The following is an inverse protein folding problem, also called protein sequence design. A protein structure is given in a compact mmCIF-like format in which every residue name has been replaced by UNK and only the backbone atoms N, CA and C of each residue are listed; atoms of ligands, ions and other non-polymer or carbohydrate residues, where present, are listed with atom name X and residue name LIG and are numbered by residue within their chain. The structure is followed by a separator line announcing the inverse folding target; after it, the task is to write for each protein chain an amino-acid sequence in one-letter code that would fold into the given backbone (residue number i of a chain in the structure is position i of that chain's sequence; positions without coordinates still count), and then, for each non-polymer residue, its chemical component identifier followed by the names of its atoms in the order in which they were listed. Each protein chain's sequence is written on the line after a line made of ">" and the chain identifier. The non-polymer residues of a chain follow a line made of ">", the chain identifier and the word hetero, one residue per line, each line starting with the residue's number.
data_IF_300995962988
#
_entry.id   IF_300995962988
#
_cell.length_a   1.000
_cell.length_b   1.000
_cell.length_c   1.000
_cell.angle_alpha   90.00
_cell.angle_beta   90.00
_cell.angle_gamma   90.00
#
_symmetry.space_group_name_H-M   'P 1'
#
loop_
_entity.id
_entity.type
_entity.pdbx_description
1 polymer ?
#
# COMPACT_ATOMS: atom_id res chain seq x y z
N UNK A 1 16.30 -18.54 -13.16
CA UNK A 1 15.99 -18.89 -12.30
C UNK A 1 16.81 -19.55 -11.21
N UNK A 2 16.98 -18.67 -9.98
CA UNK A 2 17.94 -19.20 -9.04
C UNK A 2 16.68 -20.64 -8.29
N UNK A 3 17.20 -21.29 -7.79
CA UNK A 3 16.67 -22.84 -7.24
C UNK A 3 15.75 -22.49 -5.92
N UNK A 4 14.72 -23.41 -5.83
CA UNK A 4 14.03 -22.89 -4.48
C UNK A 4 14.77 -23.21 -3.44
N UNK A 5 14.97 -22.26 -2.12
CA UNK A 5 15.73 -23.00 -1.07
C UNK A 5 14.61 -23.78 -0.31
N UNK A 6 14.32 -24.95 -1.01
CA UNK A 6 13.47 -25.90 -0.30
C UNK A 6 13.46 -26.19 1.18
N UNK A 7 14.92 -26.38 1.87
CA UNK A 7 15.17 -26.54 3.28
C UNK A 7 14.96 -25.50 4.20
N UNK A 8 14.40 -24.46 3.88
CA UNK A 8 13.55 -23.37 4.63
C UNK A 8 12.15 -23.50 5.07
N UNK A 9 11.46 -24.38 3.95
CA UNK A 9 10.26 -24.29 3.79
C UNK A 9 9.63 -25.67 4.86
N UNK A 10 9.62 -25.70 6.08
CA UNK A 10 8.67 -26.44 6.55
C UNK A 10 7.70 -26.83 6.97
N UNK A 11 7.14 -28.12 7.33
CA UNK A 11 5.66 -28.31 8.25
C UNK A 11 5.37 -26.90 9.18
N UNK A 12 4.49 -26.03 8.31
CA UNK A 12 3.41 -25.37 9.06
C UNK A 12 4.49 -23.86 9.73
N UNK A 13 5.24 -24.29 9.25
CA UNK A 13 6.39 -22.40 9.23
C UNK A 13 7.22 -22.54 8.40
N UNK A 14 8.05 -21.14 8.06
CA UNK A 14 9.23 -20.87 7.36
C UNK A 14 10.13 -20.85 8.15
N UNK A 15 11.57 -21.07 8.45
CA UNK A 15 12.83 -20.70 8.43
C UNK A 15 13.28 -19.80 7.77
N UNK A 16 13.06 -18.52 8.02
CA UNK A 16 13.03 -17.21 7.60
C UNK A 16 14.54 -16.86 7.60
N UNK A 17 15.12 -17.11 8.84
CA UNK A 17 16.59 -16.66 8.87
C UNK A 17 17.89 -18.14 8.82
N UNK A 18 17.23 -18.96 8.37
CA UNK A 18 18.11 -20.11 7.96
C UNK A 18 18.91 -20.77 9.13
N UNK A 19 18.49 -20.33 10.35
CA UNK A 19 19.48 -21.01 11.21
C UNK A 19 19.22 -22.60 11.49
N UNK A 20 18.26 -23.28 10.94
CA UNK A 20 17.16 -24.81 11.22
C UNK A 20 17.07 -24.77 12.30
N UNK A 21 16.23 -23.68 12.99
CA UNK A 21 15.50 -23.44 14.78
C UNK A 21 14.58 -22.81 14.12
N UNK A 22 13.35 -23.49 14.69
CA UNK A 22 11.32 -22.83 14.77
C UNK A 22 11.72 -21.35 16.13
N UNK A 23 12.44 -20.14 15.09
CA UNK A 23 11.85 -18.82 16.48
C UNK A 23 10.80 -18.26 16.57
N UNK A 24 10.54 -17.66 17.44
CA UNK A 24 9.32 -17.42 18.20
C UNK A 24 8.77 -15.95 16.89
N UNK A 25 9.22 -15.32 16.36
CA UNK A 25 9.03 -14.60 15.20
C UNK A 25 8.28 -15.76 13.79
N UNK A 26 8.32 -17.07 13.85
CA UNK A 26 8.27 -17.88 13.00
C UNK A 26 7.15 -18.73 13.14
N UNK A 27 7.04 -18.57 14.55
CA UNK A 27 5.64 -19.57 14.77
C UNK A 27 4.58 -18.85 14.62
N UNK A 28 3.93 -19.47 13.84
CA UNK A 28 2.46 -18.48 13.45
C UNK A 28 1.18 -18.72 14.39
N UNK A 29 1.49 -19.80 15.33
CA UNK A 29 0.91 -19.80 16.36
C UNK A 29 1.08 -19.28 17.67
N UNK A 30 2.63 -18.00 17.79
CA UNK A 30 3.00 -16.85 19.05
C UNK A 30 1.98 -16.21 18.43
N UNK A 31 1.99 -14.97 19.69
CA UNK A 31 1.40 -14.49 19.29
C UNK A 31 1.68 -13.16 18.87
N UNK A 32 1.46 -12.30 18.17
CA UNK A 32 1.86 -10.88 17.58
C UNK A 32 2.83 -10.53 18.11
N UNK A 33 2.63 -9.97 19.10
CA UNK A 33 3.76 -8.85 20.25
C UNK A 33 4.82 -9.80 20.55
N UNK A 34 4.70 -10.91 20.90
CA UNK A 34 5.90 -12.20 21.14
C UNK A 34 7.04 -12.66 19.59
N UNK A 35 6.20 -12.21 18.54
CA UNK A 35 6.63 -12.46 17.75
C UNK A 35 7.72 -11.25 16.69
N UNK A 36 6.59 -9.77 17.21
CA UNK A 36 7.78 -8.72 16.60
C UNK A 36 8.56 -8.30 17.70
N UNK A 37 9.01 -8.95 19.35
CA UNK A 37 9.72 -8.71 19.96
C UNK A 37 10.89 -9.75 19.45
N UNK A 38 10.43 -10.38 19.17
CA UNK A 38 11.31 -11.35 18.99
C UNK A 38 11.92 -10.87 17.65
N UNK A 39 11.86 -10.89 16.52
CA UNK A 39 12.08 -10.51 15.45
C UNK A 39 13.18 -9.00 15.86
N UNK A 40 12.61 -7.74 16.39
CA UNK A 40 13.48 -6.81 16.43
C UNK A 40 14.37 -6.90 17.14
N UNK A 41 14.51 -7.86 18.02
CA UNK A 41 15.87 -8.38 19.09
C UNK A 41 16.68 -8.91 18.07
N UNK A 42 16.31 -9.46 17.09
CA UNK A 42 17.06 -10.11 16.03
C UNK A 42 17.67 -8.93 15.00
N UNK A 43 17.46 -7.92 14.64
CA UNK A 43 17.26 -7.18 13.57
C UNK A 43 18.76 -5.91 14.18
N UNK A 44 19.70 -5.58 12.97
CA UNK A 44 20.32 -4.37 13.04
C UNK A 44 19.80 -3.18 13.06
N UNK A 45 20.58 -2.28 13.05
CA UNK A 45 19.98 -0.72 12.77
C UNK A 45 19.39 -0.50 11.59
N UNK A 46 20.61 -1.15 10.27
CA UNK A 46 20.41 -1.20 8.84
C UNK A 46 19.24 -1.76 8.87
N UNK A 47 18.73 -2.81 9.13
CA UNK A 47 17.26 -3.47 8.55
C UNK A 47 16.38 -3.04 9.70
N UNK A 48 16.43 -2.07 10.49
CA UNK A 48 15.30 -1.70 10.85
C UNK A 48 15.18 -0.22 9.91
N UNK A 49 16.24 0.20 9.71
CA UNK A 49 16.03 1.46 9.12
C UNK A 49 15.53 1.15 7.59
N UNK A 50 15.73 0.27 6.89
CA UNK A 50 15.23 -0.47 5.60
C UNK A 50 14.07 -0.89 5.66
N UNK A 51 13.20 -1.48 6.61
CA UNK A 51 12.00 -1.84 7.04
C UNK A 51 10.91 0.02 7.01
N UNK A 52 11.57 0.65 7.31
CA UNK A 52 10.94 2.40 7.19
C UNK A 52 10.87 2.65 6.00
N UNK A 53 11.45 2.22 4.70
CA UNK A 53 11.44 2.91 3.66
C UNK A 53 10.60 1.93 2.69
N UNK A 54 9.96 3.13 1.95
CA UNK A 54 9.27 2.75 0.33
C UNK A 54 9.67 3.55 -0.71
N UNK A 55 9.94 2.10 -1.61
CA UNK A 55 10.64 2.60 -3.10
C UNK A 55 9.96 2.38 -4.18
N UNK A 56 9.57 3.24 -4.99
CA UNK A 56 9.12 3.23 -6.24
C UNK A 56 9.40 2.18 -7.13
N UNK A 57 8.73 1.36 -7.60
CA UNK A 57 8.94 0.04 -8.61
C UNK A 57 8.81 0.03 -10.27
N UNK A 58 8.51 1.26 -10.62
CA UNK A 58 8.07 1.92 -11.97
C UNK A 58 9.31 2.47 -12.80
N UNK A 59 10.12 2.15 -12.48
CA UNK A 59 11.89 2.30 -13.28
C UNK A 59 12.57 3.67 -12.84
N UNK A 60 11.59 3.90 -11.59
CA UNK A 60 12.97 5.43 -11.42
C UNK A 60 13.59 4.84 -10.39
N UNK A 61 13.21 4.12 -9.41
CA UNK A 61 14.70 3.66 -7.83
C UNK A 61 14.45 2.19 -8.38
N UNK A 62 13.90 1.05 -8.59
CA UNK A 62 13.79 -0.13 -8.73
C UNK A 62 13.72 -0.29 -10.14
N UNK A 63 14.67 -0.47 -11.05
CA UNK A 63 15.06 -0.86 -12.55
C UNK A 63 14.69 -1.68 -13.05
N UNK A 64 15.21 -2.62 -12.34
CA UNK A 64 14.99 -4.32 -12.60
C UNK A 64 13.47 -4.78 -12.34
N UNK A 65 12.87 -5.34 -13.33
CA UNK A 65 11.79 -6.38 -13.29
C UNK A 65 11.90 -7.19 -12.20
N UNK A 66 13.15 -8.02 -12.20
CA UNK A 66 13.33 -9.35 -11.64
C UNK A 66 14.20 -9.06 -10.65
N UNK A 67 14.63 -9.92 -9.09
CA UNK A 67 16.10 -9.69 -8.75
C UNK A 67 17.20 -10.31 -9.86
N UNK A 68 18.10 -9.75 -9.71
CA UNK A 68 19.33 -9.86 -10.09
C UNK A 68 20.60 -10.50 -9.34
N UNK A 69 21.83 -10.83 -9.61
CA UNK A 69 23.03 -11.10 -8.75
C UNK A 69 23.38 -10.25 -7.86
N UNK A 70 23.08 -8.61 -8.39
CA UNK A 70 23.87 -7.86 -7.33
C UNK A 70 22.73 -6.92 -6.11
N UNK A 71 21.17 -7.69 -6.54
CA UNK A 71 20.75 -7.09 -5.17
C UNK A 71 21.12 -7.62 -3.98
N UNK A 72 21.82 -8.65 -4.26
CA UNK A 72 22.44 -9.56 -2.70
C UNK A 72 23.64 -8.44 -2.14
N UNK A 73 24.53 -7.60 -2.76
CA UNK A 73 25.11 -6.47 -2.48
C UNK A 73 24.79 -5.44 -2.08
N UNK A 74 23.94 -4.34 -2.76
CA UNK A 74 23.23 -3.97 -2.96
C UNK A 74 22.46 -3.12 -2.02
N UNK A 75 21.63 -2.58 -1.77
CA UNK A 75 20.68 -1.57 -1.21
C UNK A 75 19.67 -2.94 -0.50
N UNK A 76 19.27 -3.68 -1.49
CA UNK A 76 18.55 -4.91 -1.11
C UNK A 76 19.06 -6.12 -0.41
N UNK A 77 19.82 -6.13 0.35
CA UNK A 77 20.96 -7.31 1.07
C UNK A 77 20.35 -7.09 2.70
N UNK A 78 19.92 -6.03 3.53
CA UNK A 78 19.14 -6.34 4.61
C UNK A 78 17.59 -6.06 4.14
N UNK A 79 17.45 -6.36 3.58
CA UNK A 79 15.40 -6.12 3.13
C UNK A 79 14.79 -4.77 2.94
N UNK A 80 13.72 -4.67 2.76
CA UNK A 80 13.07 -3.00 2.40
C UNK A 80 11.11 -3.64 3.01
N UNK A 81 11.30 -2.26 3.56
CA UNK A 81 9.49 -2.64 4.23
C UNK A 81 8.63 -2.83 2.72
N UNK A 82 8.91 -1.61 1.99
CA UNK A 82 7.66 -1.58 0.92
C UNK A 82 8.17 -1.31 -0.54
N UNK A 83 7.61 -1.53 -1.22
CA UNK A 83 8.23 -1.41 -3.17
C UNK A 83 6.47 -1.37 -3.52
N UNK A 84 6.77 0.71 -4.05
CA UNK A 84 5.01 1.03 -4.54
C UNK A 84 4.95 0.74 -5.74
N UNK A 85 4.23 0.14 -6.34
CA UNK A 85 3.68 0.38 -8.07
C UNK A 85 4.78 -0.75 -8.68
N UNK A 86 5.21 -1.37 -8.62
CA UNK A 86 6.34 -2.63 -9.11
C UNK A 86 4.93 -3.43 -10.22
N UNK A 87 6.17 -3.22 -11.51
CA UNK A 87 4.90 -3.61 -12.89
C UNK A 87 3.82 -3.05 -13.03
N UNK A 88 3.56 -2.06 -12.83
CA UNK A 88 2.32 -1.32 -12.69
C UNK A 88 1.90 -1.26 -14.54
N UNK A 89 3.29 -1.68 -15.09
CA UNK A 89 2.77 -1.13 -16.17
C UNK A 89 2.97 -0.03 -17.44
N UNK A 90 3.47 0.67 -16.60
CA UNK A 90 3.74 2.44 -16.66
C UNK A 90 4.67 2.78 -16.91
N UNK A 91 5.28 3.97 -17.56
CA UNK A 91 6.88 3.54 -17.65
C UNK A 91 6.98 4.83 -16.77
N UNK A 92 6.19 6.21 -16.46
CA UNK A 92 6.03 7.07 -15.75
C UNK A 92 3.84 7.55 -15.72
N UNK A 93 3.51 8.33 -14.94
CA UNK A 93 2.76 9.03 -15.07
C UNK A 93 2.27 9.78 -16.55
N UNK A 94 1.02 9.37 -17.03
CA UNK A 94 1.00 10.06 -18.51
C UNK A 94 1.46 9.76 -19.56
N UNK A 95 2.61 8.25 -19.34
CA UNK A 95 3.02 7.37 -20.77
C UNK A 95 1.89 6.11 -21.17
N UNK A 96 2.52 5.71 -22.41
CA UNK A 96 1.44 4.65 -22.68
C UNK A 96 2.10 3.79 -21.92
N UNK A 97 1.67 2.38 -21.65
CA UNK A 97 1.82 1.19 -21.19
C UNK A 97 3.37 0.53 -21.80
N UNK A 98 3.82 0.05 -20.93
CA UNK A 98 5.46 -0.92 -21.35
C UNK A 98 4.73 -2.12 -22.10
N UNK A 99 6.33 -2.31 -23.12
CA UNK A 99 5.49 -3.71 -23.77
C UNK A 99 6.27 -5.14 -22.63
N UNK A 100 6.07 -4.60 -21.76
CA UNK A 100 6.95 -5.44 -20.64
C UNK A 100 6.53 -6.75 -20.64
N UNK A 101 6.92 -8.22 -20.73
CA UNK A 101 5.93 -9.27 -21.00
C UNK A 101 6.37 -10.08 -19.26
N UNK A 102 6.39 -8.87 -17.79
CA UNK A 102 5.74 -9.31 -17.21
C UNK A 102 4.48 -8.49 -16.62
N UNK A 103 4.35 -7.34 -16.82
CA UNK A 103 2.92 -6.74 -17.12
C UNK A 103 1.52 -7.68 -17.22
N UNK A 104 1.78 -8.09 -18.21
CA UNK A 104 0.48 -8.69 -18.68
C UNK A 104 1.10 -10.47 -19.42
N UNK A 105 0.00 -11.27 -19.31
CA UNK A 105 -0.89 -11.60 -18.55
C UNK A 105 -1.02 -11.44 -17.03
N UNK A 106 -1.92 -11.20 -15.89
CA UNK A 106 -2.09 -11.11 -15.08
C UNK A 106 -1.13 -12.14 -14.32
N UNK A 107 -1.50 -13.44 -14.57
CA UNK A 107 -0.59 -14.45 -13.90
C UNK A 107 1.01 -14.41 -14.04
N UNK A 108 1.26 -13.58 -15.29
CA UNK A 108 2.72 -12.90 -15.59
C UNK A 108 3.14 -12.16 -14.78
N UNK A 109 2.09 -11.44 -14.62
CA UNK A 109 2.39 -9.84 -13.51
C UNK A 109 2.51 -10.59 -12.10
N UNK A 110 2.31 -11.31 -11.49
CA UNK A 110 1.95 -12.03 -10.60
C UNK A 110 2.83 -13.40 -9.67
N UNK A 111 3.35 -13.96 -11.12
CA UNK A 111 4.64 -14.47 -11.06
C UNK A 111 5.92 -13.72 -11.01
N UNK A 112 5.69 -12.46 -11.23
CA UNK A 112 6.83 -11.88 -11.53
C UNK A 112 7.03 -11.20 -9.81
N UNK A 113 6.04 -10.62 -9.59
CA UNK A 113 5.81 -10.17 -8.04
C UNK A 113 6.07 -11.34 -7.14
N UNK A 114 5.89 -12.38 -7.51
CA UNK A 114 6.66 -13.78 -6.22
C UNK A 114 8.02 -13.70 -6.16
N UNK A 115 8.31 -13.77 -7.51
CA UNK A 115 9.74 -13.69 -7.39
C UNK A 115 10.85 -12.76 -6.88
N UNK A 116 10.05 -11.48 -7.01
CA UNK A 116 10.30 -10.65 -6.26
C UNK A 116 10.72 -10.83 -4.27
N UNK A 117 9.37 -10.99 -3.82
CA UNK A 117 8.96 -11.64 -2.85
C UNK A 117 10.06 -13.12 -2.37
N UNK A 118 10.09 -13.97 -3.22
CA UNK A 118 11.17 -14.63 -2.44
C UNK A 118 12.56 -14.16 -2.46
N UNK A 119 13.29 -13.51 -3.25
CA UNK A 119 14.61 -13.29 -3.27
C UNK A 119 14.23 -12.00 -1.71
N UNK A 120 13.69 -11.76 -1.21
CA UNK A 120 13.77 -11.27 0.17
C UNK A 120 13.72 -12.04 1.21
N UNK A 121 12.51 -12.93 1.16
CA UNK A 121 12.23 -14.29 1.92
C UNK A 121 13.74 -15.39 2.16
N UNK A 122 14.05 -15.59 0.60
CA UNK A 122 15.45 -16.09 1.09
C UNK A 122 16.37 -15.96 0.79
N UNK A 123 17.09 -14.77 0.72
CA UNK A 123 18.26 -14.06 0.30
C UNK A 123 18.87 -13.08 1.05
N UNK A 124 17.73 -12.42 2.11
CA UNK A 124 18.10 -11.46 3.15
C UNK A 124 18.39 -12.40 4.33
N UNK A 125 18.80 -12.10 5.58
CA UNK A 125 19.64 -12.48 6.45
C UNK A 125 17.89 -13.05 7.48
N UNK A 126 16.86 -11.59 7.68
CA UNK A 126 15.80 -12.08 8.58
C UNK A 126 14.89 -12.91 7.58
N UNK A 127 14.81 -12.96 6.29
CA UNK A 127 13.62 -13.16 5.32
C UNK A 127 12.57 -13.06 4.94
N UNK A 128 12.02 -11.14 5.55
CA UNK A 128 11.29 -10.30 6.08
C UNK A 128 10.40 -10.43 4.51
N UNK A 129 9.70 -10.60 4.57
CA UNK A 129 8.19 -10.23 3.15
C UNK A 129 8.45 -8.45 2.76
N UNK A 130 8.69 -8.42 1.56
CA UNK A 130 8.42 -6.80 1.82
C UNK A 130 6.93 -6.84 1.17
N UNK A 131 6.24 -5.93 1.19
CA UNK A 131 4.69 -5.25 1.24
C UNK A 131 5.01 -3.99 -0.14
N UNK A 132 4.23 -4.95 -0.82
CA UNK A 132 3.87 -4.60 -2.45
C UNK A 132 2.86 -3.48 -2.22
N UNK A 133 3.08 -2.48 -2.65
CA UNK A 133 2.06 -1.34 -2.11
C UNK A 133 1.33 -0.93 -3.90
N UNK A 134 0.40 -0.27 -4.23
CA UNK A 134 0.08 0.37 -5.21
C UNK A 134 -1.13 1.46 -5.21
N UNK A 135 -1.74 2.79 -5.98
CA UNK A 135 -2.45 3.04 -6.07
C UNK A 135 -3.62 2.32 -5.96
N UNK A 136 -5.15 3.25 -5.49
CA UNK A 136 -5.84 2.56 -5.53
C UNK A 136 -7.52 3.63 -5.43
N UNK A 137 -7.25 4.64 -5.87
CA UNK A 137 -8.00 5.77 -5.70
C UNK A 137 -9.22 5.80 -7.01
N UNK A 138 -8.97 5.06 -8.04
CA UNK A 138 -9.52 4.84 -9.39
C UNK A 138 -9.81 3.53 -9.60
N UNK A 139 -9.88 2.39 -8.52
CA UNK A 139 -9.15 1.21 -8.98
C UNK A 139 -7.75 0.99 -8.89
N UNK A 140 -7.16 -0.10 -9.08
CA UNK A 140 -5.46 -0.79 -8.66
C UNK A 140 -4.74 0.12 -9.80
N UNK A 141 -3.88 1.19 -9.97
CA UNK A 141 -3.14 1.47 -10.71
C UNK A 141 -2.24 0.52 -11.63
N UNK A 142 -2.88 -0.58 -12.22
CA UNK A 142 -2.08 -1.11 -13.20
C UNK A 142 -2.59 -1.59 -14.36
N UNK A 143 -1.87 -1.91 -15.37
CA UNK A 143 -2.24 -1.95 -16.96
C UNK A 143 -3.52 -3.21 -17.37
N UNK A 144 -4.74 -2.70 -17.29
CA UNK A 144 -5.80 -3.48 -18.02
C UNK A 144 -6.49 -4.16 -16.61
N UNK A 145 -6.24 -3.27 -15.34
CA UNK A 145 -7.12 -3.33 -14.27
C UNK A 145 -8.54 -2.20 -14.53
N UNK A 146 -9.38 -2.44 -13.94
CA UNK A 146 -10.42 -1.71 -13.78
C UNK A 146 -10.76 -0.58 -13.52
N UNK A 147 -10.69 0.43 -14.52
CA UNK A 147 -10.69 2.26 -13.82
C UNK A 147 -11.99 2.41 -13.76
N UNK A 148 -12.03 2.96 -12.31
CA UNK A 148 -13.16 3.64 -12.16
C UNK A 148 -13.15 5.24 -11.83
N UNK A 149 -14.75 5.58 -12.50
CA UNK A 149 -15.04 7.12 -12.07
C UNK A 149 -13.87 7.73 -10.40
N UNK A 150 -13.50 8.79 -10.69
CA UNK A 150 -12.42 9.80 -9.60
C UNK A 150 -13.26 9.88 -8.67
N UNK A 151 -13.11 9.50 -7.19
CA UNK A 151 -13.60 9.63 -5.97
C UNK A 151 -14.67 10.67 -5.97
N UNK A 152 -14.61 12.06 -6.30
CA UNK A 152 -15.62 12.74 -6.51
C UNK A 152 -16.79 12.54 -7.15
N UNK A 153 -16.79 11.92 -8.75
CA UNK A 153 -17.87 11.59 -8.87
C UNK A 153 -18.70 10.22 -8.31
N UNK A 154 -17.71 9.61 -8.06
CA UNK A 154 -18.14 8.27 -6.84
C UNK A 154 -18.84 9.17 -5.82
N UNK A 155 -18.68 10.14 -5.18
CA UNK A 155 -18.96 10.86 -4.04
C UNK A 155 -21.00 11.45 -4.62
N UNK A 156 -20.68 11.86 -5.98
CA UNK A 156 -21.65 12.31 -5.90
C UNK A 156 -22.96 11.02 -6.67
N UNK A 157 -22.76 9.76 -6.27
CA UNK A 157 -23.82 8.55 -6.35
C UNK A 157 -24.40 8.78 -4.74
N UNK A 158 -24.09 8.96 -4.36
CA UNK A 158 -24.53 8.81 -2.86
C UNK A 158 -24.66 7.05 -2.59
N UNK A 159 -24.27 6.52 -3.10
CA UNK A 159 -24.52 4.75 -2.76
C UNK A 159 -23.53 4.08 -2.21
N UNK A 160 -23.85 4.40 -0.91
CA UNK A 160 -22.59 3.30 0.23
C UNK A 160 -22.39 1.74 -0.53
N UNK A 161 -23.13 0.98 -1.36
CA UNK A 161 -23.28 -0.46 -2.09
C UNK A 161 -22.42 -0.51 -3.43
N UNK A 162 -22.58 0.38 -3.78
CA UNK A 162 -21.85 0.76 -4.87
C UNK A 162 -20.25 1.33 -4.79
N UNK A 163 -19.50 1.66 -3.69
CA UNK A 163 -18.58 2.61 -3.12
C UNK A 163 -18.52 0.76 -2.60
N UNK A 164 -18.78 -0.01 -2.03
CA UNK A 164 -18.09 -1.23 -1.72
C UNK A 164 -18.35 -2.12 -2.62
N UNK A 165 -18.68 -2.57 -3.46
CA UNK A 165 -18.46 -2.89 -4.47
C UNK A 165 -17.17 -2.20 -5.54
N UNK A 166 -16.81 -1.41 -5.73
CA UNK A 166 -15.73 -0.49 -6.08
C UNK A 166 -14.63 -1.11 -5.57
N UNK A 167 -14.86 -1.39 -4.11
CA UNK A 167 -13.54 -1.58 -2.64
C UNK A 167 -13.37 -3.09 -3.43
N UNK A 168 -14.40 -4.39 -3.26
CA UNK A 168 -14.66 -5.15 -4.30
C UNK A 168 -14.00 -5.75 -4.49
N UNK A 169 -14.04 -4.97 -5.91
CA UNK A 169 -13.30 -4.93 -7.57
C UNK A 169 -11.77 -4.89 -7.12
N UNK A 170 -11.63 -3.85 -6.86
CA UNK A 170 -10.18 -2.75 -6.74
C UNK A 170 -9.55 -4.09 -5.58
N UNK A 171 -9.70 -4.56 -4.18
CA UNK A 171 -9.02 -5.25 -3.74
C UNK A 171 -8.78 -6.66 -4.28
N UNK A 172 -9.70 -6.98 -5.07
CA UNK A 172 -9.66 -8.42 -5.90
C UNK A 172 -8.45 -8.29 -6.85
N UNK A 173 -8.78 -7.39 -7.52
CA UNK A 173 -7.71 -7.19 -8.79
C UNK A 173 -6.37 -6.91 -7.86
N UNK A 174 -6.65 -5.99 -6.57
CA UNK A 174 -4.39 -6.15 -6.16
C UNK A 174 -4.44 -7.19 -6.39
N UNK A 175 -5.32 -8.38 -5.39
CA UNK A 175 -4.61 -9.69 -5.05
C UNK A 175 -4.37 -10.66 -5.72
N UNK A 176 -4.78 -10.44 -6.70
CA UNK A 176 -4.82 -11.28 -8.12
C UNK A 176 -3.26 -10.69 -8.70
N UNK A 177 -3.20 -9.34 -8.65
CA UNK A 177 -1.75 -9.04 -9.52
C UNK A 177 -0.36 -9.28 -8.51
N UNK A 178 -0.70 -9.29 -7.25
CA UNK A 178 0.15 -9.61 -6.19
C UNK A 178 0.62 -8.40 -5.26
N UNK A 179 -0.19 -7.59 -5.55
CA UNK A 179 -0.42 -6.40 -4.25
C UNK A 179 -0.93 -6.64 -2.91
N UNK A 180 -0.18 -6.58 -2.53
CA UNK A 180 -0.98 -6.69 -0.74
C UNK A 180 -1.22 -5.63 -0.18
N UNK A 181 -0.94 -4.31 -0.32
CA UNK A 181 -1.48 -3.06 0.19
C UNK A 181 -1.50 -1.99 -0.73
N UNK A 182 -2.95 -1.30 -0.46
CA UNK A 182 -3.46 -0.44 -1.59
C UNK A 182 -3.86 0.90 -0.83
N UNK A 183 -3.06 2.87 -1.66
CA UNK A 183 -3.32 3.64 -0.66
C UNK A 183 -4.62 4.50 -1.52
N UNK A 184 -5.51 3.47 -0.25
CA UNK A 184 -7.30 4.26 -0.59
C UNK A 184 -7.12 3.84 0.74
N UNK A 185 -8.62 4.21 1.15
CA UNK A 185 -9.39 5.39 0.69
C UNK A 185 -8.74 6.82 0.30
N UNK A 186 -9.16 8.15 -0.30
CA UNK A 186 -8.77 9.14 0.18
C UNK A 186 -9.72 9.88 1.15
N UNK A 187 -9.17 10.07 2.29
CA UNK A 187 -10.04 10.71 3.55
C UNK A 187 -10.60 11.65 3.85
N UNK A 188 -9.64 12.53 3.03
CA UNK A 188 -9.43 13.96 2.84
C UNK A 188 -10.76 15.05 2.65
N UNK A 189 -11.18 16.25 2.98
CA UNK A 189 -12.79 16.58 3.34
C UNK A 189 -12.24 17.72 2.12
N UNK A 190 -13.23 17.91 1.10
CA UNK A 190 -13.02 19.05 0.30
C UNK A 190 -13.50 20.09 0.49
N UNK A 191 -12.65 20.52 0.74
CA UNK A 191 -13.13 22.53 1.92
C UNK A 191 -12.63 23.45 0.94
N UNK A 192 -11.97 23.32 -0.42
CA UNK A 192 -11.20 24.60 -1.41
C UNK A 192 -10.85 23.82 -2.42
N UNK A 193 -11.91 23.66 -3.55
CA UNK A 193 -12.07 24.02 -4.84
C UNK A 193 -10.87 24.28 -5.55
N UNK A 194 -9.77 25.24 -4.88
CA UNK A 194 -8.35 25.62 -6.06
C UNK A 194 -7.70 24.36 -5.38
N UNK A 195 -7.65 23.48 -4.51
CA UNK A 195 -6.59 22.59 -4.29
C UNK A 195 -6.42 21.55 -5.15
N UNK A 196 -5.31 21.31 -5.86
CA UNK A 196 -4.96 20.37 -6.75
C UNK A 196 -5.25 18.75 -6.79
N UNK A 197 -5.92 18.29 -5.60
CA UNK A 197 -6.09 17.20 -5.91
C UNK A 197 -7.55 16.97 -5.08
N UNK A 198 -8.49 18.02 -5.46
CA UNK A 198 -10.01 17.88 -5.24
C UNK A 198 -10.92 16.58 -5.92
N UNK A 199 -10.40 16.58 -6.84
CA UNK A 199 -11.18 15.47 -8.08
C UNK A 199 -10.93 13.84 -6.75
N UNK A 200 -9.52 14.18 -6.33
CA UNK A 200 -9.21 12.28 -5.39
C UNK A 200 -10.93 12.27 -3.75
N UNK A 201 -11.46 13.55 -3.53
CA UNK A 201 -12.16 13.08 -2.60
C UNK A 201 -13.40 12.93 -2.70
N UNK A 202 -14.29 12.34 -2.15
CA UNK A 202 -15.53 12.23 -1.83
C UNK A 202 -16.80 13.20 -1.53
N UNK A 203 -15.97 14.38 -1.21
CA UNK A 203 -16.82 15.26 -0.95
C UNK A 203 -16.66 16.31 -0.38
N UNK A 204 -17.37 17.65 0.37
CA UNK A 204 -17.29 18.37 1.28
C UNK A 204 -17.49 18.07 2.50
N UNK A 205 -18.76 16.71 2.42
CA UNK A 205 -19.16 16.76 3.65
C UNK A 205 -18.44 15.20 4.54
N UNK A 206 -17.43 16.20 6.29
CA UNK A 206 -16.88 14.91 6.77
C UNK A 206 -17.68 13.81 7.09
N UNK A 207 -18.85 13.49 7.27
CA UNK A 207 -19.79 12.55 7.21
C UNK A 207 -20.01 11.51 6.01
N UNK A 208 -20.04 12.12 4.83
CA UNK A 208 -20.28 11.60 3.39
C UNK A 208 -18.69 11.02 3.39
N UNK A 209 -17.80 11.47 3.49
CA UNK A 209 -16.06 10.63 3.36
C UNK A 209 -16.32 9.96 4.49
N UNK A 210 -16.59 9.98 5.62
CA UNK A 210 -16.64 8.64 6.46
C UNK A 210 -17.15 7.51 5.88
N UNK A 211 -18.63 7.90 5.93
CA UNK A 211 -19.45 6.63 5.14
C UNK A 211 -18.79 5.92 4.15
N UNK A 212 -18.46 6.40 2.95
CA UNK A 212 -18.32 6.03 1.55
C UNK A 212 -17.05 5.11 2.05
N UNK A 213 -16.04 5.97 3.13
CA UNK A 213 -14.45 5.66 3.16
C UNK A 213 -14.71 4.38 3.94
N UNK A 214 -15.88 3.87 4.97
CA UNK A 214 -16.14 2.77 5.76
C UNK A 214 -16.35 1.69 4.43
N UNK A 215 -17.14 1.90 3.25
CA UNK A 215 -17.24 1.26 2.33
C UNK A 215 -16.75 0.61 1.48
N UNK A 216 -15.87 1.56 1.50
CA UNK A 216 -14.42 1.11 -0.15
C UNK A 216 -13.63 0.65 1.23
N UNK A 217 -13.40 0.36 2.40
CA UNK A 217 -12.30 -0.43 3.51
C UNK A 217 -12.69 -1.41 3.30
N UNK A 218 -14.48 -1.72 3.65
CA UNK A 218 -14.57 -3.23 3.58
C UNK A 218 -14.98 -3.69 2.29
N UNK A 219 -15.15 -3.25 0.94
CA UNK A 219 -14.85 -3.87 0.19
C UNK A 219 -13.04 -4.62 0.00
N UNK A 220 -12.21 -3.48 0.05
CA UNK A 220 -10.73 -3.70 0.18
C UNK A 220 -10.31 -4.77 0.60
N UNK A 221 -10.67 -4.81 1.61
CA UNK A 221 -10.18 -5.87 2.88
C UNK A 221 -11.01 -7.05 3.37
N UNK A 222 -11.78 -6.87 2.31
CA UNK A 222 -12.98 -8.51 2.46
C UNK A 222 -12.22 -9.68 2.45
N UNK A 223 -12.13 -10.61 3.06
CA UNK A 223 -12.05 -11.69 3.09
C UNK A 223 -9.81 -11.38 3.09
N UNK A 224 -9.40 -10.77 3.85
CA UNK A 224 -8.13 -10.25 3.83
C UNK A 224 -7.60 -10.45 2.59
N UNK A 225 -8.23 -9.72 1.40
CA UNK A 225 -7.65 -9.58 0.27
C UNK A 225 -6.35 -8.94 0.10
N UNK A 226 -6.42 -7.57 0.48
CA UNK A 226 -5.37 -6.32 0.77
C UNK A 226 -5.43 -5.77 1.85
N UNK A 227 -4.69 -4.83 2.57
CA UNK A 227 -4.25 -4.09 3.21
C UNK A 227 -4.87 -2.41 2.53
N UNK A 228 -5.66 -1.77 3.19
CA UNK A 228 -5.81 -0.68 2.98
C UNK A 228 -5.47 0.74 3.72
N UNK A 229 -4.74 1.36 3.00
CA UNK A 229 -4.33 2.72 3.66
C UNK A 229 -4.99 4.13 3.66
N UNK A 230 -5.87 4.57 4.68
CA UNK A 230 -6.63 5.87 4.18
C UNK A 230 -5.42 6.90 4.36
N UNK A 231 -5.81 7.81 3.23
CA UNK A 231 -4.84 8.68 3.06
C UNK A 231 -5.61 10.60 3.08
N UNK A 232 -4.81 11.52 3.36
CA UNK A 232 -3.72 11.85 3.99
C UNK A 232 -3.82 12.38 5.20
N UNK A 233 -3.26 11.85 5.99
CA UNK A 233 -3.60 12.02 7.67
C UNK A 233 -2.40 13.30 8.11
N UNK A 234 -3.20 14.66 8.27
CA UNK A 234 -4.32 15.33 8.34
C UNK A 234 -4.22 16.71 7.61
N UNK A 235 -5.70 16.68 7.61
CA UNK A 235 -5.58 18.15 6.99
C UNK A 235 -4.77 19.02 5.59
N UNK A 236 -4.74 17.93 4.42
CA UNK A 236 -3.82 18.05 3.12
C UNK A 236 -4.69 19.06 2.91
N UNK A 237 -6.44 18.90 2.64
CA UNK A 237 -7.14 19.88 1.42
C UNK A 237 -7.50 21.19 1.75
N UNK A 238 -6.24 22.09 1.88
CA UNK A 238 -6.78 23.37 2.48
C UNK A 238 -6.16 24.43 0.88
N UNK A 239 -6.18 25.57 1.35
CA UNK A 239 -6.17 26.20 -0.11
C UNK A 239 -4.97 27.29 0.37
N UNK A 240 -3.63 26.66 0.82
CA UNK A 240 -1.98 27.08 0.98
C UNK A 240 -1.39 26.63 0.21
N UNK A 241 -1.65 25.21 -0.20
CA UNK A 241 -0.60 24.61 -0.93
C UNK A 241 -1.16 23.74 -2.19
N UNK A 242 -0.90 24.27 -3.49
CA UNK A 242 -1.06 22.99 -4.42
C UNK A 242 -0.33 22.20 -4.22
N UNK A 243 -0.63 21.04 -5.08
CA UNK A 243 0.17 19.84 -4.49
C UNK A 243 1.72 19.77 -5.25
N UNK A 244 1.62 20.59 -6.65
CA UNK A 244 2.84 20.48 -7.07
C UNK A 244 3.63 21.76 -6.88
N UNK A 245 3.35 22.67 -5.90
CA UNK A 245 3.87 23.63 -5.64
C UNK A 245 4.41 23.79 -4.39
N UNK A 246 3.21 24.32 -3.18
CA UNK A 246 3.29 24.45 -2.08
C UNK A 246 2.95 23.38 -1.33
N UNK A 247 3.32 22.23 -1.33
CA UNK A 247 2.52 20.62 -0.84
C UNK A 247 2.86 20.67 0.54
N UNK A 248 4.04 21.56 1.68
CA UNK A 248 4.22 21.97 3.02
C UNK A 248 3.52 22.87 3.16
N UNK A 249 2.65 23.04 3.73
CA UNK A 249 1.99 24.48 4.41
C UNK A 249 1.62 24.49 5.57
N UNK A 250 1.70 24.91 6.40
CA UNK A 250 0.65 24.94 7.56
C UNK A 250 0.02 25.22 7.35
N UNK A 251 -1.24 24.70 7.01
CA UNK A 251 -2.73 24.61 6.88
C UNK A 251 -3.53 25.61 8.17
N UNK A 252 -2.88 26.36 9.10
CA UNK A 252 -3.13 27.29 10.28
C UNK A 252 -4.73 27.06 10.65
N UNK A 253 -5.14 26.01 10.90
CA UNK A 253 -6.21 25.37 10.94
C UNK A 253 -6.32 25.14 12.91
N UNK A 254 -7.87 25.89 13.15
CA UNK A 254 -7.25 25.55 14.59
C UNK A 254 -7.61 24.10 14.97
N UNK A 255 -7.13 23.87 16.47
CA UNK A 255 -7.44 22.51 16.54
C UNK A 255 -9.22 21.14 16.41
N UNK A 256 -9.71 22.20 16.91
CA UNK A 256 -11.16 21.93 17.17
C UNK A 256 -11.93 21.94 15.26
N UNK A 257 -10.97 22.42 14.15
CA UNK A 257 -11.16 22.77 13.24
C UNK A 257 -10.91 21.05 12.77
N UNK A 258 -9.58 20.84 13.21
CA UNK A 258 -8.91 19.68 12.55
C UNK A 258 -9.76 18.19 12.69
N UNK A 259 -9.77 18.22 14.29
CA UNK A 259 -10.67 17.37 15.04
C UNK A 259 -11.77 17.19 14.41
N UNK A 260 -13.19 18.25 14.16
CA UNK A 260 -13.94 17.61 13.85
C UNK A 260 -14.94 17.72 12.22
N UNK A 261 -13.47 17.98 11.59
CA UNK A 261 -14.10 17.73 10.02
C UNK A 261 -12.97 16.94 9.68
N UNK A 262 -11.46 17.32 9.66
CA UNK A 262 -10.41 16.58 9.08
C UNK A 262 -10.06 15.21 9.97
N UNK A 263 -10.08 15.08 10.81
CA UNK A 263 -10.13 13.86 11.79
C UNK A 263 -10.94 12.75 11.87
N UNK A 264 -12.28 13.68 11.90
CA UNK A 264 -13.64 12.65 11.95
C UNK A 264 -13.57 11.24 10.60
N UNK A 265 -13.06 11.44 9.80
CA UNK A 265 -13.86 10.66 8.65
C UNK A 265 -12.31 9.00 8.97
N UNK A 266 -11.24 9.34 9.15
CA UNK A 266 -10.14 8.82 9.66
C UNK A 266 -10.72 8.11 10.78
N UNK A 267 -11.37 8.60 12.06
CA UNK A 267 -11.85 7.72 13.11
C UNK A 267 -13.19 6.95 12.64
N UNK A 268 -13.67 7.59 12.09
CA UNK A 268 -14.51 6.39 11.90
C UNK A 268 -14.25 5.58 10.98
N UNK A 269 -13.86 5.30 10.06
CA UNK A 269 -13.23 4.52 9.00
C UNK A 269 -12.20 3.32 9.86
N UNK A 270 -11.44 3.96 10.40
CA UNK A 270 -10.81 2.76 11.36
C UNK A 270 -11.17 2.07 12.75
N UNK A 271 -12.29 3.00 13.24
CA UNK A 271 -13.63 2.04 14.25
C UNK A 271 -14.27 1.22 13.65
N UNK A 272 -14.97 1.52 12.37
CA UNK A 272 -16.14 1.11 11.82
C UNK A 272 -15.56 -0.16 11.08
N UNK A 273 -14.49 0.03 10.22
CA UNK A 273 -14.00 -0.74 8.70
C UNK A 273 -12.59 -1.65 9.23
N UNK A 274 -12.24 -1.43 10.65
CA UNK A 274 -11.01 -1.52 10.67
C UNK A 274 -9.65 -1.59 9.63
N UNK A 275 -9.59 -0.04 9.03
CA UNK A 275 -8.31 0.04 8.71
C UNK A 275 -6.98 -0.43 9.02
N UNK A 276 -6.59 -0.63 8.18
CA UNK A 276 -4.87 -1.34 8.53
C UNK A 276 -3.79 -0.45 8.25
N UNK A 277 -4.06 0.64 7.29
CA UNK A 277 -2.76 1.19 7.22
C UNK A 277 -3.70 3.02 7.28
N UNK A 278 -2.38 3.89 7.30
CA UNK A 278 -2.61 5.22 7.42
C UNK A 278 -1.32 5.72 6.95
N UNK A 279 -1.96 6.55 5.75
CA UNK A 279 -0.79 7.47 5.09
C UNK A 279 -0.74 9.27 5.99
N UNK A 280 0.51 9.64 6.72
CA UNK A 280 0.69 10.69 6.99
C UNK A 280 0.51 11.70 5.65
N UNK A 281 0.12 12.83 5.95
CA UNK A 281 0.09 14.10 4.73
C UNK A 281 1.41 14.55 4.93
N UNK A 282 1.15 15.53 3.76
CA UNK A 282 2.87 16.43 3.12
C UNK A 282 2.75 17.74 3.53
N UNK A 283 1.47 18.26 4.35
CA UNK A 283 1.60 19.71 5.23
C UNK A 283 2.01 19.30 6.81
#
# INVERSE_FOLDING_TARGET
>A
RSPVKSEMYQKGWIDFNKNGVKDVYEDPNASLDARIEDLLSQMTLEEKTCQMVTLYGYKRVLKDDLPTPEWKQMLWKDGIGAIDEHLNGFQQWGLPPSDNPYVWPASRHAWALNEVQRFFIEETRLGIPVDFTNEGIRGIESYRATNFPTQLGLGHTWNRELIRQVGLITGREARILGYTNVYAPILDVGRDQRWGRYEEVYGESPYLVAELGIEMVRGMQHNHQVAATGKHFVAYSNNKGAREGMARVDPQMSPREVEMIHVYPFKRVIKEAGLLGVMSSYN
#
